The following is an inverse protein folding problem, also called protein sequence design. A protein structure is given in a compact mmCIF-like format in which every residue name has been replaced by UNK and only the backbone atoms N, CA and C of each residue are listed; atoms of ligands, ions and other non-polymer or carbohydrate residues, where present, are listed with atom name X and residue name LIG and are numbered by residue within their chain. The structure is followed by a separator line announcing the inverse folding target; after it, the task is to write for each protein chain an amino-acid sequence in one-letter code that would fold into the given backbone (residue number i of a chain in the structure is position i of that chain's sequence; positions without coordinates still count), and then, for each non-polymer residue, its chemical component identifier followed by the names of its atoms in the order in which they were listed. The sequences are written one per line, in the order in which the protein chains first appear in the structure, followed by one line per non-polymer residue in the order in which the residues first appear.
data_IF_321711877180
#
_entry.id   IF_321711877180
#
_cell.length_a   1.000
_cell.length_b   1.000
_cell.length_c   1.000
_cell.angle_alpha   90.00
_cell.angle_beta   90.00
_cell.angle_gamma   90.00
#
_symmetry.space_group_name_H-M   'P 1'
#
loop_
_entity.id
_entity.type
_entity.pdbx_description
1 polymer ?
#
# COMPACT_ATOMS: atom_id res chain seq x y z
N UNK A 1 10.67 -1.73 -2.90
CA UNK A 1 10.24 -2.86 -1.85
C UNK A 1 9.81 -2.51 -0.78
N UNK A 2 8.64 -2.55 0.10
CA UNK A 2 8.44 -1.95 1.57
C UNK A 2 7.99 -2.87 2.47
N UNK A 3 8.25 -3.17 3.81
CA UNK A 3 7.81 -3.98 4.40
C UNK A 3 6.29 -3.83 4.76
N UNK A 4 5.98 -4.82 5.45
CA UNK A 4 4.07 -5.77 5.96
C UNK A 4 3.59 -4.30 6.53
N UNK A 5 3.95 -3.18 7.30
CA UNK A 5 3.59 -2.24 7.79
C UNK A 5 3.33 -1.19 7.30
N UNK A 6 4.56 -1.09 6.12
CA UNK A 6 4.33 0.25 5.47
C UNK A 6 3.66 -0.37 4.55
N UNK A 7 2.83 -1.36 3.67
CA UNK A 7 1.84 -1.56 2.63
C UNK A 7 0.76 -0.91 3.54
N UNK A 8 0.50 -1.58 5.16
CA UNK A 8 -0.97 -1.31 5.80
C UNK A 8 -0.86 0.36 5.70
N UNK A 9 0.25 1.28 6.14
CA UNK A 9 0.13 2.20 5.98
C UNK A 9 0.38 3.44 4.94
N UNK A 10 0.61 2.83 3.79
CA UNK A 10 0.06 3.07 2.13
C UNK A 10 -1.08 3.26 1.94
N UNK A 11 -1.42 1.87 2.12
CA UNK A 11 -3.06 1.52 2.29
C UNK A 11 -4.18 2.68 2.76
N UNK A 12 -4.00 2.95 4.19
CA UNK A 12 -4.27 4.37 4.63
C UNK A 12 -4.37 5.34 4.11
N UNK A 13 -2.96 6.12 3.53
CA UNK A 13 -2.63 7.11 2.95
C UNK A 13 -3.06 7.32 1.94
N UNK A 14 -3.72 6.02 1.18
CA UNK A 14 -4.46 6.37 -0.08
C UNK A 14 -5.97 6.53 0.14
N UNK A 15 -6.56 5.84 1.12
CA UNK A 15 -7.73 5.87 1.27
C UNK A 15 -7.97 7.45 2.06
N UNK A 16 -7.30 8.16 2.81
CA UNK A 16 -6.77 9.41 2.71
C UNK A 16 -7.27 10.67 2.36
N UNK A 17 -6.11 10.21 1.13
CA UNK A 17 -5.97 10.61 -0.24
C UNK A 17 -7.29 10.77 -1.32
N UNK A 18 -8.16 9.68 -0.86
CA UNK A 18 -9.56 10.09 -2.29
C UNK A 18 -10.75 10.76 -1.46
N UNK A 19 -10.20 11.42 -0.21
CA UNK A 19 -11.04 12.21 0.14
C UNK A 19 -10.98 13.43 -0.29
N UNK A 20 -12.19 14.43 -0.72
CA UNK A 20 -12.77 15.62 -1.20
C UNK A 20 -12.03 16.14 -0.11
N UNK A 21 -11.91 16.69 0.97
CA UNK A 21 -11.66 17.19 1.92
C UNK A 21 -10.15 17.50 2.21
N UNK A 22 -9.28 16.17 1.94
CA UNK A 22 -7.75 15.96 1.50
C UNK A 22 -7.23 16.32 0.12
N UNK A 23 -8.47 17.18 -0.87
CA UNK A 23 -7.83 17.38 -2.18
C UNK A 23 -6.62 18.50 -2.37
N UNK A 24 -5.58 18.35 -2.66
CA UNK A 24 -4.40 19.50 -2.85
C UNK A 24 -3.44 19.37 -1.74
N UNK A 25 -3.73 18.27 -0.60
CA UNK A 25 -2.79 18.69 0.25
C UNK A 25 -1.99 17.79 0.08
N UNK A 26 -0.68 17.52 1.01
CA UNK A 26 0.32 16.44 0.77
C UNK A 26 0.38 15.72 1.84
N UNK A 27 0.18 14.43 1.73
CA UNK A 27 0.12 13.29 2.20
C UNK A 27 1.63 12.56 2.73
N UNK A 28 2.11 12.55 4.02
CA UNK A 28 3.32 12.05 4.43
C UNK A 28 3.06 10.47 5.02
N UNK A 29 3.66 9.53 4.29
CA UNK A 29 3.57 8.10 4.75
C UNK A 29 5.09 7.44 5.10
N UNK A 30 5.55 7.19 6.40
CA UNK A 30 6.41 6.43 6.72
C UNK A 30 5.99 4.78 6.85
N UNK A 31 7.88 4.69 6.23
CA UNK A 31 7.73 3.13 5.46
C UNK A 31 9.25 2.71 6.58
N UNK A 32 8.31 2.02 7.63
CA UNK A 32 9.74 1.59 8.87
C UNK A 32 10.59 0.37 8.29
N UNK A 33 10.35 -0.13 7.41
CA UNK A 33 11.37 -0.97 6.56
C UNK A 33 11.24 -1.19 5.52
N UNK A 34 12.37 -2.12 5.22
CA UNK A 34 12.57 -2.68 3.57
C UNK A 34 12.35 -4.05 3.48
N UNK A 35 11.31 -4.67 2.73
CA UNK A 35 10.35 -5.76 2.39
C UNK A 35 11.70 -7.39 2.13
N UNK A 36 12.94 -6.88 1.75
CA UNK A 36 14.00 -7.72 1.98
C UNK A 36 13.84 -8.69 3.30
N UNK A 37 13.70 -8.32 4.87
CA UNK A 37 13.61 -8.61 6.02
C UNK A 37 12.29 -9.82 5.72
N UNK A 38 11.54 -10.01 4.99
CA UNK A 38 10.56 -10.41 4.68
C UNK A 38 10.59 -11.65 4.06
N UNK A 39 11.58 -11.79 3.10
CA UNK A 39 11.96 -13.15 1.98
C UNK A 39 11.58 -14.42 2.42
N UNK A 40 11.61 -14.69 3.67
CA UNK A 40 11.39 -15.73 4.64
C UNK A 40 9.58 -16.11 5.00
N UNK A 41 8.70 -14.77 5.09
CA UNK A 41 7.62 -15.06 5.27
C UNK A 41 6.93 -14.88 4.08
N UNK A 42 5.36 -14.94 4.32
CA UNK A 42 4.48 -15.12 3.50
C UNK A 42 4.05 -14.04 2.41
N UNK A 43 4.94 -13.30 2.55
CA UNK A 43 4.63 -11.71 1.97
C UNK A 43 4.86 -11.82 0.36
N UNK A 44 5.35 -12.37 -0.19
CA UNK A 44 5.68 -12.30 -1.69
C UNK A 44 5.43 -14.20 -1.75
N UNK A 45 4.50 -14.97 -1.06
CA UNK A 45 4.08 -16.37 -2.07
C UNK A 45 2.36 -15.92 -2.42
N UNK A 46 2.16 -15.32 -2.45
CA UNK A 46 0.79 -14.69 -3.18
C UNK A 46 1.19 -13.66 -4.78
N UNK A 47 0.51 -13.95 -5.80
CA UNK A 47 0.62 -13.10 -6.49
C UNK A 47 -0.64 -13.08 -6.91
N UNK A 48 -0.62 -11.82 -6.61
CA UNK A 48 -1.81 -10.85 -7.27
C UNK A 48 -2.56 -10.89 -8.53
N UNK A 49 -3.49 -10.85 -8.82
CA UNK A 49 -3.75 -11.09 -10.67
C UNK A 49 -4.22 -9.82 -10.98
N UNK A 50 -4.37 -9.44 -12.57
CA UNK A 50 -4.99 -8.74 -12.91
C UNK A 50 -4.10 -7.61 -13.24
N UNK A 51 -4.76 -6.81 -14.22
CA UNK A 51 -4.43 -4.97 -14.35
C UNK A 51 -4.01 -4.46 -13.39
N UNK A 52 -3.08 -3.56 -13.18
CA UNK A 52 -2.54 -2.48 -12.36
C UNK A 52 -3.92 -1.72 -11.32
N UNK A 53 -4.70 -1.58 -12.41
CA UNK A 53 -5.93 -0.92 -12.04
C UNK A 53 -6.91 -1.25 -11.13
N UNK A 54 -7.18 -2.67 -11.53
CA UNK A 54 -7.71 -3.68 -10.95
C UNK A 54 -7.40 -4.18 -9.65
N UNK A 55 -6.32 -4.18 -9.53
CA UNK A 55 -5.49 -4.75 -8.09
C UNK A 55 -5.83 -3.18 -7.07
N UNK A 56 -5.58 -1.85 -7.37
CA UNK A 56 -5.91 -0.80 -6.82
C UNK A 56 -7.33 -0.72 -6.43
N UNK A 57 -8.34 -0.84 -7.52
CA UNK A 57 -9.37 -1.14 -6.95
C UNK A 57 -9.78 -1.87 -5.91
N UNK A 58 -9.38 -3.11 -6.27
CA UNK A 58 -9.86 -3.81 -5.27
C UNK A 58 -9.29 -3.85 -3.37
N UNK A 59 -7.94 -3.01 -3.61
CA UNK A 59 -7.56 -2.65 -2.33
C UNK A 59 -8.52 -0.84 -1.97
N UNK A 60 -9.28 -0.46 -2.58
CA UNK A 60 -9.92 0.97 -2.47
C UNK A 60 -11.53 0.54 -2.05
N UNK A 61 -11.58 -0.44 -2.51
CA UNK A 61 -13.39 -0.91 -2.60
C UNK A 61 -13.50 -0.99 -1.31
#
# INVERSE_FOLDING_TARGET
MCGMSSGAAILAGLKEAGKVENEGKTIVIILPDCGERYLSTDLYKTIEEGTKQQVLDSLLL
#
